data_IF_236633827988
#
_entry.id   IF_236633827988
#
_cell.length_a   1.000
_cell.length_b   1.000
_cell.length_c   1.000
_cell.angle_alpha   90.00
_cell.angle_beta   90.00
_cell.angle_gamma   90.00
#
_symmetry.space_group_name_H-M   'P 1'
#
loop_
_entity.id
_entity.type
_entity.pdbx_description
1 polymer ?
#
# COMPACT_ATOMS: atom_id res chain seq x y z
N UNK A 1 -5.23 -1.53 23.43
CA UNK A 1 -5.41 -0.95 21.94
C UNK A 1 -6.21 -1.83 21.23
N UNK A 2 -6.94 -0.49 20.48
CA UNK A 2 -8.06 -1.03 19.23
C UNK A 2 -7.39 -1.06 18.02
N UNK A 3 -7.37 -2.49 16.70
CA UNK A 3 -6.89 -1.73 15.75
C UNK A 3 -8.30 -1.87 15.11
N UNK A 4 -8.93 -1.21 14.17
CA UNK A 4 -10.00 -1.64 13.37
C UNK A 4 -9.93 -0.76 11.82
N UNK A 5 -10.60 -1.15 11.26
CA UNK A 5 -11.57 -1.14 10.09
C UNK A 5 -12.49 -0.83 9.59
N UNK A 6 -12.92 0.23 8.79
CA UNK A 6 -14.48 0.27 8.51
C UNK A 6 -14.62 0.51 6.58
N UNK A 7 -14.86 -0.12 6.08
CA UNK A 7 -14.70 -0.56 4.74
C UNK A 7 -13.36 -0.79 4.18
N UNK A 8 -13.43 0.03 3.53
CA UNK A 8 -11.65 -0.24 2.72
C UNK A 8 -10.74 0.93 3.45
N UNK A 9 -11.03 1.55 4.37
CA UNK A 9 -10.28 2.11 5.24
C UNK A 9 -10.16 3.09 5.25
N UNK A 10 -11.31 3.82 3.84
CA UNK A 10 -11.18 5.38 3.36
C UNK A 10 -11.72 6.87 4.45
N UNK A 11 -12.67 5.97 4.88
CA UNK A 11 -13.49 6.61 6.35
C UNK A 11 -12.50 6.33 7.68
N UNK A 12 -12.21 5.30 7.72
CA UNK A 12 -11.65 4.98 9.13
C UNK A 12 -10.27 3.38 9.06
N UNK A 13 -8.91 3.48 9.32
CA UNK A 13 -7.85 2.89 9.80
C UNK A 13 -7.42 3.12 11.05
N UNK A 14 -7.38 2.51 12.02
CA UNK A 14 -5.93 2.10 13.30
C UNK A 14 -5.32 0.82 13.21
N UNK A 15 -4.01 0.94 12.63
CA UNK A 15 -2.98 0.02 12.77
C UNK A 15 -1.62 0.16 13.10
N UNK A 16 -1.18 -0.33 13.10
CA UNK A 16 0.75 -0.11 13.29
C UNK A 16 1.14 -0.80 12.22
N UNK A 17 2.26 -0.31 11.67
CA UNK A 17 3.29 -0.54 11.14
C UNK A 17 4.60 0.42 11.21
N UNK A 18 5.42 -0.78 11.71
CA UNK A 18 6.89 -0.77 12.29
C UNK A 18 7.74 -0.08 11.83
N UNK A 19 7.85 -0.81 10.20
CA UNK A 19 8.35 -0.34 9.22
C UNK A 19 8.28 1.09 8.88
N UNK A 20 7.10 1.62 8.66
CA UNK A 20 7.22 2.98 8.73
C UNK A 20 7.00 4.02 9.78
N UNK A 21 6.58 3.21 10.99
CA UNK A 21 7.28 3.65 12.88
C UNK A 21 5.52 4.32 13.00
N UNK A 22 4.62 3.71 12.24
CA UNK A 22 3.23 4.12 13.02
C UNK A 22 2.88 3.40 13.63
N UNK A 23 1.61 3.82 14.49
CA UNK A 23 0.47 3.35 15.49
C UNK A 23 -0.18 4.70 15.83
N UNK A 24 -1.39 4.30 15.14
CA UNK A 24 -2.49 4.83 15.76
C UNK A 24 -3.53 4.45 16.02
N UNK A 25 -3.44 3.23 17.13
CA UNK A 25 -4.73 2.54 17.72
C UNK A 25 -5.19 3.41 18.92
N UNK A 26 -6.14 2.94 18.57
CA UNK A 26 -7.12 3.27 19.76
C UNK A 26 -7.18 3.04 21.13
N UNK A 27 -6.96 3.83 22.18
CA UNK A 27 -7.48 3.50 23.42
C UNK A 27 -9.02 3.79 23.81
N UNK A 28 -9.47 2.90 24.23
CA UNK A 28 -11.22 3.21 24.05
C UNK A 28 -11.94 1.56 24.18
N UNK A 29 -12.85 2.22 24.12
CA UNK A 29 -13.91 0.41 24.04
C UNK A 29 -14.79 0.70 22.67
N UNK A 30 -14.21 -0.77 22.59
CA UNK A 30 -15.48 -1.30 21.02
C UNK A 30 -15.89 -2.45 21.35
N UNK A 31 -16.69 -2.27 20.92
CA UNK A 31 -17.81 -3.51 20.74
C UNK A 31 -18.44 -3.87 19.44
N UNK A 32 -18.86 -5.47 18.96
CA UNK A 32 -18.93 -6.07 18.25
C UNK A 32 -20.28 -6.69 18.33
N UNK A 33 -21.85 -6.72 17.94
CA UNK A 33 -22.56 -7.55 18.17
C UNK A 33 -22.82 -8.54 16.39
N UNK A 34 -23.09 -9.34 16.13
CA UNK A 34 -23.89 -10.34 14.95
C UNK A 34 -24.71 -10.59 15.63
N UNK A 35 -26.20 -10.59 14.76
CA UNK A 35 -27.35 -11.68 14.73
C UNK A 35 -27.55 -12.38 13.40
N UNK A 36 -27.04 -13.81 13.40
CA UNK A 36 -26.72 -14.86 12.88
C UNK A 36 -25.78 -14.12 11.58
N UNK A 37 -25.74 -14.17 10.32
CA UNK A 37 -25.15 -13.58 9.27
C UNK A 37 -25.60 -12.98 8.77
N UNK A 38 -27.15 -12.16 9.32
CA UNK A 38 -27.94 -11.32 8.69
C UNK A 38 -27.27 -9.92 8.58
N UNK A 39 -27.04 -9.26 10.19
CA UNK A 39 -26.52 -8.30 10.56
C UNK A 39 -25.45 -8.12 11.27
N UNK A 40 -24.50 -7.41 11.14
CA UNK A 40 -23.26 -7.33 12.22
C UNK A 40 -23.20 -5.87 12.21
N UNK A 41 -23.37 -5.19 13.58
CA UNK A 41 -23.03 -3.92 14.04
C UNK A 41 -21.88 -3.95 14.64
N UNK A 42 -20.48 -2.64 14.56
CA UNK A 42 -19.38 -2.57 15.21
C UNK A 42 -20.01 -0.81 15.42
N UNK A 43 -19.12 -0.34 17.02
CA UNK A 43 -18.95 0.41 17.37
C UNK A 43 -17.63 1.04 18.03
N UNK A 44 -17.27 2.02 18.31
CA UNK A 44 -15.92 2.53 18.88
C UNK A 44 -15.75 3.81 18.96
N UNK A 45 -15.44 4.21 20.16
CA UNK A 45 -14.53 5.31 21.32
C UNK A 45 -13.83 5.48 21.88
N UNK A 46 -13.20 6.30 21.42
CA UNK A 46 -11.83 6.79 22.42
C UNK A 46 -10.67 7.59 21.70
N UNK A 47 -9.66 7.50 21.88
CA UNK A 47 -8.11 8.32 21.65
C UNK A 47 -7.62 8.07 21.26
N UNK A 48 -6.98 8.18 19.80
CA UNK A 48 -6.16 7.44 18.73
C UNK A 48 -4.51 7.81 19.35
N UNK A 49 -3.90 6.99 19.29
CA UNK A 49 -2.36 6.90 19.62
C UNK A 49 -1.74 8.12 18.37
N UNK A 50 -0.86 9.03 18.75
CA UNK A 50 0.59 9.37 17.72
C UNK A 50 1.61 9.10 18.16
N UNK A 51 2.11 8.20 17.74
CA UNK A 51 3.25 7.77 18.02
C UNK A 51 3.62 7.40 19.14
N UNK A 52 3.98 7.56 20.43
CA UNK A 52 4.50 7.10 21.65
C UNK A 52 3.03 7.59 22.75
N UNK A 53 2.82 8.25 22.04
CA UNK A 53 1.97 9.82 23.08
C UNK A 53 0.66 9.05 22.21
N UNK A 54 -0.60 10.39 22.87
CA UNK A 54 -2.01 10.44 22.41
C UNK A 54 -2.47 11.61 21.37
N UNK A 55 -3.02 11.51 20.60
CA UNK A 55 -3.52 12.47 19.77
C UNK A 55 -4.21 13.11 20.83
N UNK A 56 -5.29 14.71 20.76
CA UNK A 56 -5.50 15.25 21.14
C UNK A 56 -7.18 15.27 20.87
N UNK A 57 -7.69 14.45 19.60
CA UNK A 57 -8.47 14.29 19.24
C UNK A 57 -9.41 12.88 19.99
N UNK A 58 -10.11 12.48 19.92
CA UNK A 58 -11.46 11.86 20.50
C UNK A 58 -12.00 11.21 19.04
N UNK A 59 -12.13 10.36 19.05
CA UNK A 59 -12.50 9.26 17.83
C UNK A 59 -13.79 9.04 18.06
N UNK A 60 -14.94 8.57 17.39
CA UNK A 60 -16.32 7.65 17.64
C UNK A 60 -16.87 7.39 16.53
N UNK A 61 -17.09 5.75 16.67
CA UNK A 61 -18.26 5.83 15.20
C UNK A 61 -18.78 4.10 15.18
N UNK A 62 -19.80 4.07 14.13
CA UNK A 62 -20.41 2.81 14.48
C UNK A 62 -20.31 2.32 11.98
N UNK A 63 -20.35 0.97 12.27
CA UNK A 63 -20.21 0.67 11.09
C UNK A 63 -21.64 -0.16 11.00
N UNK A 64 -22.17 -0.27 9.83
CA UNK A 64 -23.51 -1.96 9.87
C UNK A 64 -23.31 -2.13 8.91
N UNK A 65 -23.25 -3.62 8.53
CA UNK A 65 -23.23 -4.74 7.64
C UNK A 65 -24.50 -5.49 7.31
N UNK A 66 -25.14 -5.42 6.47
CA UNK A 66 -26.28 -6.32 6.45
C UNK A 66 -26.33 -7.18 5.20
N UNK A 67 -26.02 -8.45 5.29
CA UNK A 67 -26.32 -9.59 4.35
C UNK A 67 -27.73 -9.71 3.80
N UNK A 68 -28.13 -9.40 2.64
CA UNK A 68 -29.10 -9.33 2.12
C UNK A 68 -29.17 -10.76 1.28
N UNK A 69 -28.39 -11.64 0.96
CA UNK A 69 -28.07 -12.50 0.27
C UNK A 69 -28.66 -13.52 1.54
N UNK A 70 -28.38 -13.79 2.89
CA UNK A 70 -28.62 -14.62 3.95
C UNK A 70 -29.79 -14.53 4.84
N UNK A 71 -30.43 -12.69 4.37
CA UNK A 71 -31.48 -12.57 4.82
C UNK A 71 -32.52 -13.18 3.58
N UNK A 72 -32.42 -12.94 2.05
CA UNK A 72 -33.32 -13.53 1.62
C UNK A 72 -32.69 -15.42 1.05
N UNK A 73 -32.14 -15.91 2.03
CA UNK A 73 -31.90 -17.16 1.25
C UNK A 73 -31.24 -17.92 0.44
N UNK A 74 -30.45 -16.85 -0.81
CA UNK A 74 -29.76 -16.68 -1.70
C UNK A 74 -28.71 -17.87 -1.50
N UNK A 75 -28.37 -18.50 -2.31
CA UNK A 75 -27.41 -20.04 -1.91
C UNK A 75 -26.15 -19.45 -2.93
N UNK A 76 -26.29 -19.29 -3.95
CA UNK A 76 -25.28 -19.02 -4.69
C UNK A 76 -24.47 -17.55 -5.15
N UNK A 77 -25.08 -16.44 -4.09
CA UNK A 77 -25.29 -15.39 -4.56
C UNK A 77 -24.74 -14.68 -3.27
N UNK A 78 -23.82 -13.66 -2.60
CA UNK A 78 -23.63 -12.79 -1.76
C UNK A 78 -23.80 -11.66 -1.98
N UNK A 79 -24.81 -10.70 -1.61
CA UNK A 79 -24.73 -9.71 -1.95
C UNK A 79 -25.00 -8.82 -0.48
N UNK A 80 -24.23 -8.00 -0.27
CA UNK A 80 -24.56 -7.29 0.77
C UNK A 80 -24.10 -5.81 1.13
N UNK A 81 -25.10 -5.04 1.71
CA UNK A 81 -24.90 -3.48 1.87
C UNK A 81 -24.65 -2.81 2.88
N UNK A 82 -23.85 -1.80 3.43
CA UNK A 82 -23.11 -2.04 4.65
C UNK A 82 -22.93 -0.21 4.42
N UNK A 83 -23.10 0.54 5.82
CA UNK A 83 -22.71 1.29 6.34
C UNK A 83 -22.18 1.87 7.20
N UNK A 84 -20.98 3.27 7.48
CA UNK A 84 -20.38 3.46 8.44
C UNK A 84 -20.46 5.10 8.93
N UNK A 85 -20.80 5.18 10.03
CA UNK A 85 -19.86 6.83 10.47
C UNK A 85 -18.90 6.74 11.77
N UNK A 86 -18.13 7.62 11.08
CA UNK A 86 -16.80 8.49 12.41
C UNK A 86 -17.14 9.97 12.27
N UNK A 87 -16.69 9.90 13.66
CA UNK A 87 -16.60 11.32 14.10
C UNK A 87 -15.23 12.18 14.45
N UNK A 88 -14.82 12.62 14.25
CA UNK A 88 -13.03 12.76 14.86
C UNK A 88 -13.48 14.59 15.25
N UNK A 89 -13.14 14.55 16.98
CA UNK A 89 -13.46 15.67 17.39
C UNK A 89 -12.39 15.90 18.12
N UNK A 90 -12.00 17.57 18.42
CA UNK A 90 -10.74 18.18 18.94
C UNK A 90 -11.03 19.82 19.15
N UNK A 91 -10.77 20.24 20.01
CA UNK A 91 -10.68 21.38 20.50
C UNK A 91 -9.79 22.15 19.46
N UNK A 92 -10.12 23.10 19.12
CA UNK A 92 -9.62 23.85 18.08
C UNK A 92 -7.95 24.77 18.45
N UNK A 93 -6.94 24.89 18.43
CA UNK A 93 -6.04 25.81 18.60
C UNK A 93 -6.59 26.96 18.57
N UNK A 94 -5.68 28.42 19.09
CA UNK A 94 -6.65 29.47 18.35
C UNK A 94 -6.26 30.08 17.80
N UNK A 95 -4.91 29.57 17.02
CA UNK A 95 -4.03 30.02 16.01
C UNK A 95 -4.56 29.41 14.46
N UNK A 96 -5.70 28.56 14.93
CA UNK A 96 -6.55 27.47 13.46
C UNK A 96 -7.52 27.80 13.73
N UNK A 97 -8.24 29.17 14.77
CA UNK A 97 -10.27 29.34 15.02
C UNK A 97 -10.15 29.74 14.04
N UNK A 98 -9.93 30.14 12.82
CA UNK A 98 -10.44 30.68 11.78
C UNK A 98 -10.67 29.92 10.55
N UNK A 99 -10.19 28.82 10.40
CA UNK A 99 -9.94 27.67 9.37
C UNK A 99 -10.12 26.33 9.87
N UNK A 100 -10.31 26.29 10.74
CA UNK A 100 -10.34 24.65 11.11
C UNK A 100 -11.63 24.48 12.19
N UNK A 101 -12.83 23.15 11.90
CA UNK A 101 -13.57 22.72 12.13
C UNK A 101 -13.17 21.67 13.58
N UNK A 102 -13.98 21.99 14.79
CA UNK A 102 -13.67 21.10 16.06
C UNK A 102 -14.28 19.76 15.97
N UNK A 103 -15.28 19.98 14.87
CA UNK A 103 -15.83 17.71 14.56
C UNK A 103 -15.70 17.64 13.35
N UNK A 104 -15.02 16.75 12.90
CA UNK A 104 -15.40 15.91 11.41
C UNK A 104 -15.85 14.71 11.24
N UNK A 105 -17.09 15.42 10.25
CA UNK A 105 -17.80 14.17 10.33
C UNK A 105 -17.87 13.41 8.55
N UNK A 106 -17.63 11.62 8.94
CA UNK A 106 -17.16 10.80 7.95
C UNK A 106 -18.26 10.27 7.81
N UNK A 107 -19.08 9.93 6.60
CA UNK A 107 -19.63 8.84 6.19
C UNK A 107 -19.61 7.87 4.94
N UNK A 108 -19.81 6.65 5.22
CA UNK A 108 -19.35 5.71 3.80
C UNK A 108 -20.92 5.09 3.54
N UNK A 109 -21.03 4.38 2.66
CA UNK A 109 -21.86 3.80 1.69
C UNK A 109 -21.43 2.64 1.02
N UNK A 110 -21.53 0.98 1.45
CA UNK A 110 -21.07 0.04 0.49
C UNK A 110 -21.46 -0.91 0.13
N UNK A 111 -21.26 -1.52 -1.25
CA UNK A 111 -22.15 -2.83 -1.46
C UNK A 111 -21.25 -3.64 -2.08
N UNK A 112 -21.76 -4.45 -1.82
CA UNK A 112 -20.58 -6.34 -2.22
C UNK A 112 -21.13 -7.08 -2.95
N UNK A 113 -21.04 -7.72 -4.24
CA UNK A 113 -21.88 -8.49 -4.53
C UNK A 113 -20.81 -10.09 -5.14
N UNK A 114 -20.96 -11.02 -4.62
CA UNK A 114 -20.26 -12.23 -5.26
C UNK A 114 -21.02 -13.52 -6.10
N UNK A 115 -20.89 -14.17 -7.24
CA UNK A 115 -21.07 -14.54 -7.40
C UNK A 115 -20.32 -15.61 -8.85
N UNK A 116 -20.68 -16.51 -8.43
CA UNK A 116 -19.55 -17.41 -9.90
C UNK A 116 -18.71 -17.03 -10.18
N UNK A 117 -17.29 -16.77 -9.19
CA UNK A 117 -15.93 -16.17 -9.72
C UNK A 117 -16.08 -15.22 -9.79
N UNK A 118 -17.24 -13.66 -10.07
CA UNK A 118 -17.51 -12.94 -10.62
C UNK A 118 -17.33 -12.19 -8.84
N UNK A 119 -16.65 -11.05 -8.55
CA UNK A 119 -17.16 -9.99 -7.82
C UNK A 119 -16.85 -8.70 -8.46
N UNK A 120 -17.86 -8.32 -7.41
CA UNK A 120 -17.87 -6.43 -7.15
C UNK A 120 -18.14 -5.73 -6.18
N UNK A 121 -17.35 -4.17 -5.74
CA UNK A 121 -17.94 -4.14 -4.61
C UNK A 121 -17.54 -2.25 -5.38
N UNK A 122 -17.93 -1.70 -4.45
CA UNK A 122 -18.15 0.24 -4.34
C UNK A 122 -18.14 0.22 -3.36
N UNK A 123 -17.62 1.51 -3.03
CA UNK A 123 -17.35 2.37 -1.56
C UNK A 123 -17.20 3.70 -1.86
N UNK A 124 -18.62 4.68 -1.60
CA UNK A 124 -18.55 6.03 -1.43
C UNK A 124 -18.46 6.66 -0.11
N UNK A 125 -17.49 7.61 -0.04
CA UNK A 125 -17.05 8.03 1.76
C UNK A 125 -17.48 9.69 0.98
N UNK A 126 -18.22 10.56 1.72
CA UNK A 126 -18.61 11.87 2.13
C UNK A 126 -17.69 12.60 3.80
N UNK A 127 -16.73 13.39 3.67
CA UNK A 127 -16.20 14.17 4.51
C UNK A 127 -17.04 15.52 4.46
N UNK A 128 -16.91 15.76 6.12
CA UNK A 128 -17.61 17.73 6.28
C UNK A 128 -16.38 18.35 6.09
N UNK A 129 -16.45 19.74 6.08
CA UNK A 129 -14.98 20.28 6.12
C UNK A 129 -14.15 20.26 6.69
N UNK A 130 -13.01 20.22 6.07
CA UNK A 130 -11.69 19.79 7.19
C UNK A 130 -10.69 20.70 6.76
N UNK A 131 -9.63 20.62 7.41
CA UNK A 131 -8.32 21.51 7.36
C UNK A 131 -7.21 20.52 6.13
N UNK A 132 -6.94 20.92 4.91
CA UNK A 132 -6.49 20.17 4.25
C UNK A 132 -5.03 20.15 4.73
N UNK A 133 -4.26 19.01 4.90
CA UNK A 133 -2.99 18.91 6.00
C UNK A 133 -2.07 19.22 4.54
N UNK A 134 -2.33 19.24 3.67
CA UNK A 134 -1.15 19.86 2.11
C UNK A 134 -1.67 20.77 1.84
N UNK A 135 -2.19 21.50 1.93
CA UNK A 135 -3.33 22.48 0.86
C UNK A 135 -3.36 23.78 2.27
N UNK A 136 -1.88 24.44 2.22
CA UNK A 136 -2.11 25.42 3.48
C UNK A 136 -3.29 26.47 2.82
N UNK A 137 -4.22 26.93 4.65
CA UNK A 137 -5.28 27.84 4.87
C UNK A 137 -6.82 27.08 3.56
N UNK A 138 -6.86 25.71 2.98
CA UNK A 138 -7.72 24.99 2.74
C UNK A 138 -8.57 24.25 3.78
N UNK A 139 -9.91 24.99 3.64
CA UNK A 139 -11.18 23.73 4.35
C UNK A 139 -11.94 23.71 4.01
N UNK A 140 -12.29 22.57 3.20
CA UNK A 140 -13.01 21.59 2.11
C UNK A 140 -13.73 20.42 2.59
N UNK A 141 -14.94 20.15 1.97
CA UNK A 141 -15.35 19.11 2.03
C UNK A 141 -14.96 18.23 1.15
N UNK A 142 -14.54 16.96 1.94
CA UNK A 142 -14.09 15.57 0.61
C UNK A 142 -15.28 14.88 0.57
N UNK A 143 -14.72 13.67 -0.45
CA UNK A 143 -16.06 12.57 -1.00
C UNK A 143 -14.52 11.64 -1.80
N UNK A 144 -14.66 10.65 -1.41
CA UNK A 144 -14.22 9.38 -2.15
C UNK A 144 -15.15 8.17 -2.63
N UNK A 145 -14.74 7.79 -3.89
CA UNK A 145 -15.11 6.62 -4.93
C UNK A 145 -14.42 5.86 -4.75
N UNK A 146 -14.44 3.94 -4.11
CA UNK A 146 -14.04 3.17 -4.72
C UNK A 146 -14.59 2.11 -5.49
N UNK A 147 -14.32 1.79 -6.76
CA UNK A 147 -14.94 0.82 -7.41
C UNK A 147 -14.15 -0.51 -7.71
N UNK A 148 -14.20 -1.71 -7.64
CA UNK A 148 -13.12 -2.50 -7.72
C UNK A 148 -14.11 -3.94 -8.64
N UNK A 149 -13.63 -4.76 -9.86
CA UNK A 149 -14.76 -5.41 -10.34
C UNK A 149 -13.42 -6.68 -10.62
N UNK A 150 -13.92 -8.10 -9.90
CA UNK A 150 -13.24 -8.97 -10.56
C UNK A 150 -13.84 -10.47 -11.01
N UNK A 151 -13.04 -10.82 -11.44
CA UNK A 151 -13.28 -12.47 -12.23
C UNK A 151 -12.34 -13.22 -11.84
N UNK A 152 -12.40 -14.55 -11.07
CA UNK A 152 -11.59 -15.66 -11.23
C UNK A 152 -11.89 -17.02 -11.57
N UNK A 153 -11.07 -17.82 -12.24
CA UNK A 153 -11.80 -19.25 -12.70
C UNK A 153 -10.40 -20.02 -12.54
N UNK A 154 -10.43 -21.30 -12.66
CA UNK A 154 -9.16 -22.00 -12.17
C UNK A 154 -7.95 -21.69 -12.44
N UNK A 155 -7.95 -21.04 -13.50
CA UNK A 155 -6.13 -20.82 -13.66
C UNK A 155 -6.11 -19.58 -14.16
N UNK A 156 -6.64 -18.36 -14.16
CA UNK A 156 -7.35 -17.22 -14.58
C UNK A 156 -7.78 -16.19 -13.43
N UNK A 157 -7.36 -15.13 -13.52
CA UNK A 157 -8.18 -13.86 -12.36
C UNK A 157 -7.88 -12.84 -13.25
N UNK A 158 -8.95 -11.46 -12.79
CA UNK A 158 -8.29 -10.10 -13.37
C UNK A 158 -8.64 -9.10 -12.78
N UNK A 159 -8.63 -8.31 -11.92
CA UNK A 159 -8.83 -7.38 -11.04
C UNK A 159 -9.01 -6.02 -11.55
N UNK A 160 -9.84 -5.28 -11.27
CA UNK A 160 -10.04 -3.91 -11.98
C UNK A 160 -10.51 -3.02 -10.66
N UNK A 161 -9.35 -2.16 -10.48
CA UNK A 161 -9.55 -0.81 -9.59
C UNK A 161 -9.82 0.54 -9.74
N UNK A 162 -10.83 1.35 -9.53
CA UNK A 162 -11.27 2.64 -9.81
C UNK A 162 -11.09 3.34 -8.41
N UNK A 163 -10.64 4.30 -8.75
CA UNK A 163 -10.68 5.15 -7.34
C UNK A 163 -10.47 6.87 -7.79
N UNK A 164 -11.25 7.84 -7.17
CA UNK A 164 -11.38 9.24 -6.68
C UNK A 164 -11.39 9.12 -5.50
N UNK A 165 -10.85 10.35 -5.59
CA UNK A 165 -10.28 11.35 -3.92
C UNK A 165 -9.84 12.51 -4.09
N UNK A 166 -11.08 13.46 -3.27
CA UNK A 166 -11.29 15.10 -3.24
C UNK A 166 -11.33 15.39 -1.69
N UNK A 167 -9.80 15.85 -1.56
CA UNK A 167 -9.73 17.01 0.03
C UNK A 167 -10.07 15.28 1.13
N UNK A 168 -9.33 14.28 0.85
CA UNK A 168 -9.76 12.83 1.44
C UNK A 168 -8.85 12.80 2.78
N UNK A 169 -7.80 13.19 3.01
CA UNK A 169 -6.71 13.59 3.79
C UNK A 169 -7.30 13.67 5.02
N UNK A 170 -7.15 13.04 5.76
CA UNK A 170 -7.72 13.27 7.59
C UNK A 170 -6.98 13.06 8.70
N UNK A 171 -6.58 14.24 9.20
CA UNK A 171 -5.32 13.72 10.56
C UNK A 171 -6.43 13.60 11.98
N UNK A 172 -5.16 12.61 12.13
CA UNK A 172 -6.07 12.37 13.61
C UNK A 172 -5.63 13.58 14.52
N UNK A 173 -4.82 14.39 14.63
CA UNK A 173 -5.06 15.78 15.77
C UNK A 173 -4.38 16.90 14.76
N UNK A 174 -4.93 18.03 14.70
CA UNK A 174 -4.82 19.35 13.85
C UNK A 174 -3.06 20.02 14.37
N UNK A 175 -2.99 19.86 15.45
CA UNK A 175 -1.06 19.81 16.00
C UNK A 175 -0.38 18.68 15.24
N UNK A 176 -0.93 17.43 15.02
CA UNK A 176 0.14 16.35 15.07
C UNK A 176 0.83 16.33 14.11
N UNK A 177 1.61 16.03 14.01
CA UNK A 177 3.50 15.58 12.78
C UNK A 177 2.98 14.61 11.88
N UNK A 178 3.63 14.28 10.68
CA UNK A 178 4.16 12.76 10.20
C UNK A 178 3.37 11.88 9.80
N UNK A 179 3.75 10.94 9.05
CA UNK A 179 2.69 10.11 8.86
C UNK A 179 1.95 9.36 9.37
N UNK A 180 2.12 9.10 11.05
CA UNK A 180 1.43 8.40 11.75
C UNK A 180 0.22 9.38 12.30
N UNK A 181 0.07 10.91 11.74
CA UNK A 181 -1.05 11.67 11.82
C UNK A 181 -2.06 11.39 10.85
N UNK A 182 -2.55 10.51 10.94
CA UNK A 182 -3.79 10.02 10.13
C UNK A 182 -4.90 9.16 10.26
N UNK A 183 -6.13 9.26 10.29
CA UNK A 183 -7.20 8.96 10.82
C UNK A 183 -7.68 7.79 9.71
N UNK A 184 -7.80 7.96 8.28
CA UNK A 184 -7.80 7.22 7.24
C UNK A 184 -7.16 6.63 6.45
N UNK A 185 -7.01 5.55 5.88
CA UNK A 185 -6.24 5.14 4.90
C UNK A 185 -6.27 5.13 3.44
N UNK A 186 -5.54 5.76 2.52
CA UNK A 186 -5.52 5.86 1.28
C UNK A 186 -3.94 5.45 0.52
N UNK A 187 -4.03 4.22 0.63
CA UNK A 187 -2.76 3.23 -0.13
C UNK A 187 -3.23 4.07 -1.70
N UNK A 188 -1.81 4.18 -2.36
CA UNK A 188 -1.39 3.77 -3.68
C UNK A 188 -2.22 2.28 -4.38
N UNK A 189 -3.08 2.82 -5.06
CA UNK A 189 -4.02 1.43 -6.06
C UNK A 189 -2.39 1.47 -7.20
N UNK A 190 -1.60 0.75 -6.92
CA UNK A 190 -0.40 0.63 -8.24
C UNK A 190 0.32 -0.66 -7.53
N UNK A 191 1.17 -1.26 -8.12
CA UNK A 191 1.56 -2.78 -7.75
C UNK A 191 2.92 -2.02 -7.06
N UNK A 192 3.17 -2.91 -5.98
CA UNK A 192 3.89 -3.29 -5.03
C UNK A 192 5.42 -3.55 -5.40
N UNK A 193 6.15 -3.46 -5.64
CA UNK A 193 7.70 -3.72 -6.00
C UNK A 193 8.53 -4.47 -5.32
N UNK A 194 8.95 -5.25 -4.96
CA UNK A 194 9.98 -5.64 -4.12
C UNK A 194 11.36 -5.57 -4.41
N UNK A 195 11.65 -5.51 -5.64
CA UNK A 195 12.83 -5.04 -6.47
C UNK A 195 13.19 -3.49 -6.25
N UNK A 196 14.85 -3.29 -6.14
CA UNK A 196 14.87 -2.20 -5.83
C UNK A 196 14.85 -1.26 -6.90
N UNK A 197 14.99 -1.42 -8.19
CA UNK A 197 15.32 -0.39 -9.05
C UNK A 197 13.64 0.36 -9.60
N UNK A 198 12.83 -1.10 -9.26
CA UNK A 198 11.32 -0.92 -10.01
C UNK A 198 10.35 -0.08 -8.76
N UNK A 199 11.06 -0.35 -7.43
CA UNK A 199 10.79 1.08 -6.39
C UNK A 199 11.49 1.82 -5.93
N UNK A 200 11.89 2.31 -7.02
CA UNK A 200 12.84 3.62 -7.08
C UNK A 200 12.54 4.98 -6.51
N UNK A 201 11.08 5.31 -7.43
CA UNK A 201 10.42 6.19 -7.49
C UNK A 201 8.73 5.72 -7.25
N UNK A 202 8.72 5.46 -5.95
CA UNK A 202 7.24 4.49 -5.39
C UNK A 202 6.10 5.75 -5.93
N UNK A 203 5.11 4.95 -6.54
CA UNK A 203 3.94 6.54 -6.47
C UNK A 203 3.09 6.31 -5.02
N UNK A 204 2.81 8.12 -4.86
CA UNK A 204 2.24 8.25 -3.71
C UNK A 204 0.82 8.94 -4.02
N UNK A 205 -0.46 8.20 -3.52
CA UNK A 205 -1.78 8.38 -3.37
C UNK A 205 -1.33 10.33 -3.14
N UNK A 206 -2.28 11.09 -4.18
CA UNK A 206 -2.67 12.45 -3.09
C UNK A 206 -4.63 12.58 -2.90
N UNK A 207 -4.29 12.08 -1.64
CA UNK A 207 -5.72 12.24 -0.94
C UNK A 207 -6.40 13.67 -1.06
N UNK A 208 -5.56 14.72 -1.49
CA UNK A 208 -6.16 16.02 -1.73
C UNK A 208 -6.44 16.46 -3.07
N UNK A 209 -6.31 15.09 -4.17
CA UNK A 209 -7.27 15.11 -5.55
C UNK A 209 -6.98 14.24 -6.29
N UNK A 210 -7.33 12.81 -6.47
CA UNK A 210 -6.91 12.44 -7.70
C UNK A 210 -7.65 11.68 -8.34
N UNK A 211 -7.86 11.06 -9.61
CA UNK A 211 -8.54 9.98 -10.02
C UNK A 211 -7.62 8.98 -11.29
N UNK A 212 -8.09 7.79 -10.78
CA UNK A 212 -7.19 7.08 -12.02
C UNK A 212 -7.71 5.34 -11.21
N UNK A 213 -6.80 4.59 -11.65
CA UNK A 213 -7.52 2.86 -11.69
C UNK A 213 -6.58 2.12 -11.82
N UNK A 214 -6.37 1.00 -11.58
CA UNK A 214 -5.33 0.06 -11.63
C UNK A 214 -6.21 -1.60 -12.29
N UNK A 215 -5.45 -2.31 -13.41
CA UNK A 215 -5.87 -3.43 -14.10
C UNK A 215 -4.79 -4.21 -13.66
N UNK A 216 -5.15 -5.37 -13.08
CA UNK A 216 -4.23 -6.99 -12.57
C UNK A 216 -4.49 -8.01 -12.96
N UNK A 217 -3.89 -8.72 -13.68
CA UNK A 217 -4.54 -9.52 -14.17
C UNK A 217 -3.44 -11.10 -14.09
N UNK A 218 -3.74 -12.31 -13.51
CA UNK A 218 -3.03 -13.71 -13.15
C UNK A 218 -3.60 -14.70 -14.12
N UNK A 219 -2.35 -15.20 -14.50
CA UNK A 219 -2.64 -16.53 -15.53
C UNK A 219 -1.64 -17.99 -15.03
N UNK A 220 -2.12 -18.60 -14.44
CA UNK A 220 -1.09 -20.08 -14.04
C UNK A 220 -1.56 -21.16 -14.80
N UNK A 221 -0.37 -21.66 -15.57
CA UNK A 221 -0.62 -22.78 -16.07
C UNK A 221 0.52 -23.94 -15.73
N UNK A 222 0.15 -24.87 -15.51
CA UNK A 222 0.73 -26.37 -14.59
C UNK A 222 1.04 -27.41 -15.80
N UNK A 223 1.83 -28.12 -15.83
CA UNK A 223 2.22 -29.57 -16.74
C UNK A 223 1.44 -30.33 -15.91
N UNK A 224 0.70 -31.23 -16.60
CA UNK A 224 0.03 -31.91 -16.51
C UNK A 224 1.32 -33.48 -16.13
N UNK A 225 2.20 -33.64 -17.27
CA UNK A 225 3.15 -35.16 -17.06
C UNK A 225 3.82 -34.64 -15.81
N UNK A 226 4.42 -32.81 -15.38
CA UNK A 226 5.35 -32.92 -14.84
C UNK A 226 5.02 -31.90 -13.60
N UNK A 227 4.19 -31.93 -12.71
CA UNK A 227 3.32 -31.28 -11.35
C UNK A 227 4.56 -30.29 -10.58
N UNK A 228 5.78 -30.23 -11.01
CA UNK A 228 7.38 -29.43 -10.56
C UNK A 228 7.26 -27.87 -11.68
N UNK A 229 7.08 -28.46 -12.83
CA UNK A 229 6.93 -27.73 -13.89
C UNK A 229 5.15 -26.75 -14.00
N UNK A 230 5.62 -25.34 -13.65
CA UNK A 230 4.24 -24.15 -14.09
C UNK A 230 5.03 -23.08 -14.06
N UNK A 231 4.51 -22.60 -15.03
CA UNK A 231 4.72 -21.16 -15.88
C UNK A 231 3.06 -20.19 -15.19
N UNK A 232 3.65 -18.97 -14.24
CA UNK A 232 3.07 -17.78 -13.72
C UNK A 232 3.18 -17.18 -14.53
N UNK A 233 2.16 -16.37 -15.11
CA UNK A 233 1.86 -14.52 -16.10
C UNK A 233 1.28 -13.94 -15.01
N UNK A 234 1.67 -12.78 -15.05
CA UNK A 234 1.14 -11.37 -14.24
C UNK A 234 1.44 -10.11 -15.20
N UNK A 235 0.29 -10.03 -15.16
CA UNK A 235 -0.09 -8.23 -15.94
C UNK A 235 -0.73 -7.26 -15.39
N UNK A 236 0.24 -5.82 -15.13
CA UNK A 236 -0.56 -5.01 -14.05
C UNK A 236 -0.43 -3.60 -15.08
N UNK A 237 -1.58 -2.97 -14.96
CA UNK A 237 -1.41 -1.70 -15.73
C UNK A 237 -2.42 -0.24 -14.53
N UNK A 238 -1.52 0.46 -14.52
CA UNK A 238 -2.09 1.97 -13.39
C UNK A 238 -1.83 2.97 -13.96
N UNK A 239 -3.09 4.11 -13.71
CA UNK A 239 -2.92 5.00 -14.30
C UNK A 239 -3.71 6.43 -13.39
N UNK A 240 -2.75 7.08 -12.94
CA UNK A 240 -3.87 8.34 -12.23
C UNK A 240 -3.25 9.76 -12.32
N UNK A 241 -5.11 10.61 -12.49
CA UNK A 241 -4.40 12.09 -12.50
C UNK A 241 -4.78 12.58 -11.50
N UNK A 242 -4.09 14.38 -11.82
CA UNK A 242 -5.04 15.10 -10.42
C UNK A 242 -5.94 15.53 -10.76
N UNK A 243 -6.84 15.82 -9.62
CA UNK A 243 -8.17 16.64 -9.54
C UNK A 243 -7.48 18.37 -10.05
N UNK A 244 -9.00 18.77 -10.39
CA UNK A 244 -9.04 20.29 -11.20
C UNK A 244 -8.81 20.84 -9.21
N UNK A 245 -9.44 20.45 -8.33
CA UNK A 245 -9.53 21.00 -7.14
C UNK A 245 -8.19 21.27 -6.77
N UNK A 246 -6.75 20.35 -6.81
CA UNK A 246 -5.76 20.68 -6.64
C UNK A 246 -4.33 21.34 -7.25
N UNK A 247 -5.15 21.04 -8.68
CA UNK A 247 -3.84 21.08 -10.07
C UNK A 247 -5.17 22.55 -11.23
N UNK A 248 -4.26 23.33 -11.88
CA UNK A 248 -5.40 24.03 -12.70
C UNK A 248 -5.68 23.37 -13.90
N UNK A 249 -5.02 22.26 -14.37
CA UNK A 249 -5.47 21.10 -15.02
C UNK A 249 -5.06 20.15 -14.38
N UNK A 250 -6.07 19.43 -15.10
CA UNK A 250 -6.18 17.93 -15.16
C UNK A 250 -4.56 17.38 -15.52
N UNK A 251 -3.86 16.95 -14.78
CA UNK A 251 -2.54 16.13 -15.65
C UNK A 251 -2.01 14.69 -15.21
N UNK A 252 -1.45 13.90 -15.54
CA UNK A 252 -1.49 12.56 -15.17
C UNK A 252 0.25 12.87 -14.29
N UNK A 253 -0.59 12.36 -13.53
CA UNK A 253 0.48 11.89 -11.84
C UNK A 253 1.34 10.51 -12.09
N UNK A 254 0.67 9.58 -12.50
CA UNK A 254 1.37 8.18 -12.68
C UNK A 254 1.04 7.71 -13.73
N UNK A 255 1.54 6.92 -14.48
CA UNK A 255 1.39 5.60 -15.46
C UNK A 255 2.48 4.43 -14.66
N UNK A 256 2.06 3.27 -14.57
CA UNK A 256 3.04 2.08 -14.93
C UNK A 256 2.05 0.95 -15.37
N UNK A 257 2.93 0.25 -16.72
CA UNK A 257 2.93 -1.01 -16.96
C UNK A 257 3.55 -1.66 -17.31
N UNK A 258 3.06 -2.63 -16.56
CA UNK A 258 4.37 -3.78 -16.48
C UNK A 258 3.80 -5.81 -16.60
N UNK A 259 4.90 -6.35 -16.52
CA UNK A 259 4.59 -7.36 -16.80
C UNK A 259 5.76 -8.28 -15.88
N UNK A 260 5.25 -9.65 -15.20
CA UNK A 260 6.39 -10.65 -14.79
C UNK A 260 6.16 -11.96 -15.42
N UNK A 261 6.74 -13.03 -15.84
CA UNK A 261 6.67 -14.23 -16.45
C UNK A 261 7.33 -14.72 -15.04
N UNK A 262 7.32 -15.78 -14.41
CA UNK A 262 7.59 -16.50 -12.87
C UNK A 262 7.49 -18.47 -13.82
N UNK A 263 8.82 -18.83 -14.13
CA UNK A 263 8.90 -20.08 -14.33
C UNK A 263 9.88 -21.24 -13.15
N UNK A 264 9.25 -21.89 -13.37
CA UNK A 264 9.67 -23.25 -12.37
C UNK A 264 9.53 -24.19 -13.24
N UNK A 265 11.26 -24.40 -13.73
CA UNK A 265 11.93 -25.39 -14.34
C UNK A 265 12.04 -26.46 -14.00
N UNK A 266 11.71 -27.00 -12.77
CA UNK A 266 12.03 -27.91 -11.94
C UNK A 266 11.65 -28.05 -10.58
N UNK A 267 12.22 -29.01 -9.62
CA UNK A 267 12.04 -28.97 -8.44
C UNK A 267 13.24 -27.72 -7.82
N UNK A 268 14.39 -27.48 -8.39
CA UNK A 268 15.25 -26.61 -7.81
C UNK A 268 15.51 -25.01 -8.30
N UNK A 269 14.77 -24.88 -9.74
CA UNK A 269 15.56 -23.78 -10.64
C UNK A 269 13.93 -23.44 -10.68
N UNK A 270 14.24 -22.03 -10.27
CA UNK A 270 12.93 -20.73 -10.59
C UNK A 270 13.45 -19.32 -11.22
N UNK A 271 13.03 -19.37 -12.06
CA UNK A 271 13.21 -17.62 -12.73
C UNK A 271 12.42 -16.64 -13.06
N UNK A 272 12.18 -15.63 -12.13
CA UNK A 272 11.29 -14.66 -13.08
C UNK A 272 12.19 -13.36 -13.95
N UNK A 273 11.23 -13.17 -15.25
CA UNK A 273 11.93 -11.56 -15.31
C UNK A 273 10.67 -10.91 -15.46
N UNK A 274 10.82 -9.17 -15.05
CA UNK A 274 9.82 -8.65 -15.07
C UNK A 274 10.21 -7.32 -16.06
N UNK A 275 9.53 -6.75 -16.13
CA UNK A 275 9.52 -5.80 -17.06
C UNK A 275 8.59 -4.64 -17.10
N UNK A 276 9.18 -3.54 -16.87
CA UNK A 276 7.88 -2.55 -16.21
C UNK A 276 8.33 -1.11 -16.75
N UNK A 277 7.25 -0.29 -17.48
CA UNK A 277 7.55 1.13 -17.92
C UNK A 277 6.86 2.34 -17.08
N UNK A 278 7.35 2.56 -16.79
CA UNK A 278 6.81 3.67 -15.41
C UNK A 278 6.57 5.02 -15.87
N UNK A 279 6.07 6.19 -15.69
CA UNK A 279 6.30 8.14 -15.92
C UNK A 279 5.35 8.53 -14.53
N UNK A 280 6.12 9.34 -14.37
CA UNK A 280 5.70 10.04 -13.09
C UNK A 280 6.01 11.16 -13.51
N UNK A 281 5.21 12.32 -12.67
CA UNK A 281 5.50 13.63 -12.29
C UNK A 281 5.98 14.28 -11.36
N UNK A 282 6.98 14.56 -10.87
CA UNK A 282 7.82 15.12 -9.97
C UNK A 282 7.15 16.30 -9.44
N UNK A 283 6.45 16.84 -9.64
CA UNK A 283 5.93 17.79 -8.74
C UNK A 283 3.95 17.33 -9.11
N UNK A 284 3.79 16.69 -8.22
CA UNK A 284 2.58 15.86 -8.30
C UNK A 284 1.16 16.86 -9.34
N UNK A 285 1.77 17.17 -10.92
CA UNK A 285 0.56 17.01 -11.01
C UNK A 285 0.25 18.97 -11.05
N UNK A 286 1.36 19.61 -10.97
CA UNK A 286 1.72 21.41 -10.85
C UNK A 286 2.07 21.85 -11.51
N UNK A 287 2.63 21.31 -12.58
CA UNK A 287 3.40 21.28 -14.18
C UNK A 287 3.22 19.96 -15.02
N UNK A 288 3.36 20.41 -16.13
CA UNK A 288 3.62 19.46 -17.51
C UNK A 288 4.73 18.52 -17.50
N UNK A 289 5.45 18.68 -16.35
CA UNK A 289 6.83 17.57 -16.64
C UNK A 289 6.56 16.30 -16.04
N UNK A 290 6.32 15.38 -16.95
CA UNK A 290 7.09 14.24 -16.43
C UNK A 290 8.23 13.46 -16.84
N UNK A 291 8.56 12.37 -15.58
CA UNK A 291 9.36 11.25 -16.53
C UNK A 291 9.11 9.71 -16.96
N UNK A 292 9.84 9.13 -18.01
CA UNK A 292 9.65 8.31 -17.99
C UNK A 292 10.91 7.39 -17.38
N UNK A 293 10.76 6.12 -17.63
CA UNK A 293 11.48 5.05 -16.75
C UNK A 293 11.67 3.68 -17.25
N UNK A 294 12.17 3.03 -17.82
CA UNK A 294 12.35 1.69 -18.20
C UNK A 294 12.76 0.25 -17.32
N UNK A 295 12.19 -0.17 -16.81
CA UNK A 295 13.03 -1.33 -15.75
C UNK A 295 12.67 -2.77 -16.11
N UNK A 296 14.09 -3.95 -16.18
CA UNK A 296 14.27 -4.49 -16.22
C UNK A 296 14.96 -5.54 -15.21
N UNK A 297 14.65 -7.00 -14.96
CA UNK A 297 14.31 -7.24 -13.82
C UNK A 297 14.90 -8.95 -14.29
N UNK A 298 15.88 -9.67 -13.74
CA UNK A 298 15.93 -11.26 -13.93
C UNK A 298 16.38 -11.54 -12.40
N UNK A 299 15.54 -12.45 -11.98
CA UNK A 299 15.96 -13.02 -10.82
C UNK A 299 15.56 -14.44 -10.91
N UNK A 300 16.36 -14.85 -10.16
CA UNK A 300 16.87 -17.07 -10.83
C UNK A 300 17.22 -17.00 -8.73
N UNK A 301 15.95 -18.09 -8.60
CA UNK A 301 16.51 -19.21 -7.25
C UNK A 301 16.57 -20.49 -7.44
N UNK A 302 18.07 -20.76 -6.88
CA UNK A 302 18.18 -22.59 -7.19
C UNK A 302 18.39 -23.12 -5.27
N UNK A 303 17.64 -24.45 -5.55
CA UNK A 303 17.64 -24.71 -4.67
C UNK A 303 18.93 -26.25 -4.99
N UNK A 304 19.78 -26.21 -3.91
CA UNK A 304 21.28 -27.32 -3.88
C UNK A 304 20.38 -28.25 -3.65
N UNK A 305 19.45 -28.07 -2.09
CA UNK A 305 19.34 -29.47 -1.76
C UNK A 305 17.81 -28.72 -0.42
N UNK A 306 17.20 -29.52 0.50
CA UNK A 306 15.90 -29.14 1.43
C UNK A 306 16.60 -27.92 2.24
N UNK A 307 17.93 -27.68 2.35
CA UNK A 307 18.49 -26.62 3.50
C UNK A 307 19.36 -25.75 2.71
N UNK A 308 19.81 -25.97 1.41
CA UNK A 308 20.28 -25.08 0.67
C UNK A 308 20.06 -24.24 -0.74
N UNK A 309 20.03 -23.12 -0.63
CA UNK A 309 19.82 -22.15 -1.83
C UNK A 309 19.98 -21.07 -1.93
N UNK A 310 20.11 -20.49 -3.06
CA UNK A 310 21.10 -19.06 -3.43
C UNK A 310 19.63 -18.49 -4.26
N UNK A 311 19.78 -17.41 -3.91
CA UNK A 311 18.62 -16.30 -5.31
C UNK A 311 20.03 -15.47 -5.37
N UNK A 312 20.11 -15.18 -7.09
CA UNK A 312 20.68 -13.95 -7.78
C UNK A 312 19.29 -13.35 -8.35
N UNK A 313 19.70 -12.03 -8.17
CA UNK A 313 19.09 -10.68 -9.01
C UNK A 313 19.71 -9.85 -9.66
N UNK A 314 19.42 -9.46 -11.06
CA UNK A 314 20.27 -8.41 -11.38
C UNK A 314 18.79 -7.60 -12.09
N UNK A 315 19.28 -6.37 -12.22
CA UNK A 315 18.40 -5.24 -12.17
C UNK A 315 18.99 -4.09 -13.36
N UNK A 316 18.24 -3.97 -13.98
CA UNK A 316 18.90 -2.06 -14.87
C UNK A 316 17.06 -1.70 -15.26
N UNK A 317 17.97 0.12 -14.94
CA UNK A 317 16.69 0.96 -14.95
C UNK A 317 17.42 1.93 -15.90
N UNK A 318 16.73 2.29 -17.21
CA UNK A 318 16.70 3.80 -18.18
C UNK A 318 15.75 4.01 -17.30
N UNK A 319 16.50 5.74 -17.44
CA UNK A 319 15.30 6.74 -17.42
C UNK A 319 15.69 8.32 -17.13
N UNK A 320 14.52 8.79 -17.84
CA UNK A 320 14.90 10.08 -18.39
C UNK A 320 15.13 11.30 -17.06
N UNK A 321 15.03 10.66 -15.96
CA UNK A 321 14.52 11.52 -14.94
C UNK A 321 16.39 12.48 -14.69
N UNK A 322 16.55 13.42 -13.62
CA UNK A 322 17.79 13.78 -13.31
C UNK A 322 19.21 13.07 -12.97
N UNK A 323 19.07 11.90 -12.10
CA UNK A 323 19.40 10.92 -11.74
C UNK A 323 19.62 9.74 -13.20
N UNK A 324 18.94 9.63 -14.05
CA UNK A 324 19.50 8.92 -15.49
C UNK A 324 19.40 7.48 -14.92
N UNK A 325 20.41 7.00 -14.76
CA UNK A 325 20.09 5.15 -15.60
C UNK A 325 20.97 4.69 -13.82
N UNK A 326 20.31 3.06 -13.77
CA UNK A 326 21.14 2.39 -12.89
C UNK A 326 21.01 1.23 -13.27
N UNK A 327 22.42 0.47 -12.50
CA UNK A 327 21.94 -1.11 -12.00
C UNK A 327 22.02 -1.66 -11.05
N UNK A 328 21.30 -2.71 -10.76
CA UNK A 328 21.46 -3.28 -9.20
C UNK A 328 21.61 -4.96 -9.31
N UNK A 329 22.21 -5.30 -8.37
CA UNK A 329 21.74 -7.00 -7.99
C UNK A 329 21.66 -7.29 -6.59
N UNK A 330 21.79 -8.50 -6.34
CA UNK A 330 21.17 -9.05 -4.96
C UNK A 330 21.50 -10.47 -5.08
N UNK A 331 22.40 -10.68 -4.04
CA UNK A 331 22.62 -12.25 -4.06
C UNK A 331 22.07 -12.87 -2.33
N UNK A 332 21.19 -13.51 -2.37
CA UNK A 332 20.84 -13.98 -1.41
C UNK A 332 21.34 -15.43 -1.02
N UNK A 333 22.08 -16.15 0.26
CA UNK A 333 22.46 -17.33 0.39
C UNK A 333 21.65 -17.80 1.79
N UNK A 334 21.05 -19.13 1.80
CA UNK A 334 20.38 -19.20 2.91
C UNK A 334 20.53 -20.67 3.37
N UNK A 335 20.67 -21.02 4.38
CA UNK A 335 20.91 -22.35 5.57
C UNK A 335 20.07 -23.03 5.76
N UNK A 336 18.68 -23.10 5.84
CA UNK A 336 17.75 -23.50 6.56
C UNK A 336 18.00 -24.71 7.53
N UNK A 337 17.55 -24.75 8.89
CA UNK A 337 16.36 -23.23 9.24
C UNK A 337 16.21 -21.94 9.71
N UNK A 338 18.09 -22.42 9.85
CA UNK A 338 18.91 -20.55 10.80
C UNK A 338 19.00 -19.43 10.50
N UNK A 339 20.08 -19.80 8.88
CA UNK A 339 20.90 -18.54 8.48
C UNK A 339 20.45 -17.98 7.16
N UNK A 340 20.40 -16.56 6.91
CA UNK A 340 20.28 -15.98 5.94
C UNK A 340 21.38 -15.01 5.34
N UNK A 341 21.77 -14.84 4.19
CA UNK A 341 23.14 -13.74 4.15
C UNK A 341 22.64 -13.16 3.02
N UNK A 342 22.80 -12.22 2.89
CA UNK A 342 22.25 -11.09 1.44
C UNK A 342 23.59 -9.79 1.71
N UNK A 343 23.68 -9.87 0.02
CA UNK A 343 24.39 -8.39 -0.23
C UNK A 343 23.86 -7.94 -1.46
N UNK A 344 23.88 -6.70 -1.65
CA UNK A 344 23.40 -6.24 -2.67
C UNK A 344 23.85 -4.92 -2.57
N UNK A 345 23.87 -4.27 -4.29
CA UNK A 345 24.32 -2.87 -4.59
C UNK A 345 23.50 -2.08 -5.51
N UNK A 346 23.18 -1.22 -5.49
CA UNK A 346 22.31 -0.29 -6.67
C UNK A 346 23.13 1.02 -6.72
N UNK A 347 23.74 0.97 -8.18
CA UNK A 347 24.43 1.79 -8.48
C UNK A 347 24.34 2.54 -9.62
N UNK A 348 23.87 3.78 -9.11
CA UNK A 348 23.87 4.84 -10.33
C UNK A 348 25.03 5.51 -11.75
N UNK A 349 24.41 5.19 -12.60
CA UNK A 349 25.86 5.14 -13.34
C UNK A 349 25.60 5.77 -14.41
N UNK A 350 24.41 6.73 -14.55
CA UNK A 350 23.85 7.81 -14.87
C UNK A 350 24.89 9.15 -14.85
N UNK A 351 24.43 9.91 -13.68
CA UNK A 351 24.73 11.00 -13.46
C UNK A 351 25.88 10.99 -11.66
N UNK A 352 25.14 10.03 -10.82
CA UNK A 352 26.09 10.72 -9.62
C UNK A 352 26.75 9.79 -9.68
N UNK A 353 27.69 8.50 -10.07
CA UNK A 353 28.36 7.55 -9.62
C UNK A 353 28.91 7.11 -8.83
N UNK A 354 27.56 6.85 -7.72
CA UNK A 354 27.16 6.27 -6.68
C UNK A 354 26.64 5.44 -6.02
N UNK A 355 27.17 4.23 -4.86
CA UNK A 355 26.95 2.63 -4.93
C UNK A 355 26.55 2.91 -3.56
N UNK A 356 25.21 2.28 -3.34
CA UNK A 356 24.13 1.91 -2.21
C UNK A 356 24.36 0.95 -2.04
N UNK A 357 25.43 0.04 -1.01
CA UNK A 357 25.33 -1.31 -0.87
C UNK A 357 25.03 -1.67 0.52
N UNK A 358 24.68 -2.88 0.48
CA UNK A 358 23.98 -3.47 2.02
C UNK A 358 24.44 -5.13 1.78
N UNK A 359 24.64 -5.25 3.08
CA UNK A 359 25.04 -6.70 3.65
C UNK A 359 24.23 -7.03 4.93
N UNK A 360 24.04 -8.36 4.77
CA UNK A 360 22.83 -8.42 5.99
C UNK A 360 23.02 -10.09 5.97
N UNK A 361 23.31 -9.98 7.33
CA UNK A 361 22.95 -11.44 8.05
C UNK A 361 21.09 -11.76 8.95
N UNK A 362 21.20 -12.91 8.86
CA UNK A 362 20.00 -13.13 10.14
C UNK A 362 19.98 -14.84 10.52
N UNK A 363 19.54 -14.75 11.86
CA UNK A 363 19.22 -15.94 12.66
C UNK A 363 18.15 -16.18 12.82
N UNK A 364 17.64 -17.02 12.28
CA UNK A 364 15.90 -17.87 12.95
C UNK A 364 15.97 -18.72 13.98
N UNK A 365 15.58 -18.30 15.09
CA UNK A 365 15.35 -20.08 15.93
C UNK A 365 13.65 -19.95 16.30
N UNK A 366 12.96 -20.84 15.81
CA UNK A 366 11.53 -21.22 16.45
C UNK A 366 10.57 -19.50 16.04
N UNK A 367 10.02 -18.67 17.00
CA UNK A 367 9.47 -17.56 16.54
C UNK A 367 10.02 -15.94 16.91
N UNK A 368 11.67 -16.49 16.94
CA UNK A 368 12.88 -15.49 16.76
C UNK A 368 13.55 -15.30 16.09
N UNK A 369 13.70 -14.12 15.49
CA UNK A 369 14.83 -13.41 14.49
C UNK A 369 15.67 -12.54 14.94
N UNK A 370 16.80 -12.66 14.83
CA UNK A 370 17.68 -11.51 14.53
C UNK A 370 18.59 -11.33 13.57
N UNK A 371 18.31 -9.88 13.17
CA UNK A 371 18.94 -9.69 11.98
C UNK A 371 19.86 -8.58 11.99
N UNK A 372 21.19 -8.48 11.51
CA UNK A 372 21.94 -7.52 11.94
C UNK A 372 22.45 -7.23 10.31
N UNK A 373 22.43 -5.90 9.91
CA UNK A 373 22.80 -5.58 8.48
C UNK A 373 23.62 -4.04 8.41
N UNK A 374 24.16 -3.82 7.11
CA UNK A 374 25.59 -2.50 7.21
C UNK A 374 24.91 -2.13 5.73
N UNK A 375 25.08 -0.98 5.82
CA UNK A 375 25.05 -0.36 4.27
C UNK A 375 24.77 1.00 4.32
N UNK A 376 24.79 1.47 2.82
CA UNK A 376 24.94 2.71 2.10
C UNK A 376 23.37 3.11 1.70
N UNK A 377 22.87 4.00 2.53
CA UNK A 377 20.76 3.95 2.18
C UNK A 377 20.72 4.96 1.21
N UNK A 378 20.10 5.26 0.10
CA UNK A 378 19.67 6.50 -0.75
C UNK A 378 18.66 7.03 0.31
N UNK A 379 18.72 8.48 0.01
CA UNK A 379 17.32 9.10 0.41
C UNK A 379 16.16 9.01 -0.38
N UNK A 380 15.56 8.46 0.41
CA UNK A 380 14.45 8.34 -0.86
C UNK A 380 12.82 7.68 -0.03
N UNK A 381 11.86 7.32 -0.67
CA UNK A 381 10.47 6.77 0.33
C UNK A 381 10.49 5.01 0.34
N UNK A 382 10.07 5.02 1.53
CA UNK A 382 9.77 3.80 2.33
C UNK A 382 8.61 3.25 2.37
N UNK A 383 8.25 2.38 1.40
CA UNK A 383 6.36 1.96 1.37
C UNK A 383 6.37 0.96 2.32
N UNK A 384 5.17 0.82 2.65
CA UNK A 384 4.32 0.11 3.32
C UNK A 384 3.11 -0.31 2.93
N UNK A 385 2.60 -1.61 2.28
CA UNK A 385 0.81 -1.21 1.95
C UNK A 385 0.68 -0.57 0.91
N UNK A 386 1.32 0.46 0.76
CA UNK A 386 1.07 1.45 -0.09
C UNK A 386 1.55 2.41 0.58
N UNK A 387 1.62 2.94 1.21
CA UNK A 387 1.73 4.67 2.28
C UNK A 387 3.03 4.33 2.50
N UNK A 388 3.85 5.27 1.90
CA UNK A 388 5.18 5.71 1.99
C UNK A 388 5.85 6.78 3.07
N UNK A 389 7.02 6.48 3.59
CA UNK A 389 7.33 7.98 4.34
C UNK A 389 8.68 7.88 3.64
N UNK A 390 8.98 9.30 3.72
CA UNK A 390 10.55 9.90 3.27
C UNK A 390 11.94 9.18 4.06
N UNK A 391 12.87 8.51 3.93
CA UNK A 391 13.44 8.64 4.77
C UNK A 391 15.16 9.11 4.02
N UNK A 392 15.69 9.78 4.78
CA UNK A 392 17.08 10.20 5.08
C UNK A 392 17.98 9.37 4.41
N UNK A 393 18.88 9.53 3.53
CA UNK A 393 20.27 8.94 3.47
C UNK A 393 21.14 8.90 4.61
N UNK A 394 21.59 7.74 4.51
CA UNK A 394 22.42 7.27 5.83
C UNK A 394 23.36 6.17 5.65
N UNK A 395 24.36 6.19 6.13
CA UNK A 395 25.12 4.56 6.21
C UNK A 395 25.58 4.23 7.57
N UNK A 396 25.23 3.08 7.80
CA UNK A 396 25.57 2.67 9.06
C UNK A 396 24.95 1.04 9.55
N UNK A 397 25.08 0.86 10.55
CA UNK A 397 24.35 -1.28 11.27
C UNK A 397 23.32 -0.93 12.08
N UNK A 398 21.75 -1.42 11.26
CA UNK A 398 20.75 -1.91 11.96
C UNK A 398 20.65 -3.07 12.43
N UNK A 399 20.29 -3.43 13.48
CA UNK A 399 19.94 -4.64 14.13
C UNK A 399 18.60 -4.89 14.52
N UNK A 400 17.89 -5.47 13.75
CA UNK A 400 16.60 -6.28 14.20
C UNK A 400 15.80 -7.23 14.88
N UNK A 401 15.56 -7.03 16.12
CA UNK A 401 14.80 -8.28 16.84
C UNK A 401 13.65 -8.46 16.82
N UNK A 402 12.65 -9.58 16.06
CA UNK A 402 11.63 -9.45 15.56
C UNK A 402 11.34 -11.02 16.43
N UNK A 403 10.09 -11.12 17.25
CA UNK A 403 10.13 -12.73 18.39
C UNK A 403 8.40 -12.15 18.36
N UNK A 404 7.49 -13.91 18.26
CA UNK A 404 6.15 -13.55 18.27
C UNK A 404 6.00 -14.64 19.62
N UNK A 405 4.83 -14.43 20.31
CA UNK A 405 4.45 -15.23 21.61
C UNK A 405 3.35 -16.27 21.04
#
# INVERSE_FOLDING_TARGET
DIFEQFGSGMIFRSFEDRTLGINNSVEGIFGSYSYRNFITLKGIYGRPRLYSDYADSWVRGADLSLSLSDIAGWKNLLFSVEGSYINRYEEVPEEMADIAEPSIDMFSARANFDWNGFNASVEYVGKSNDVSPSLIGVTEKGHGLLAEMGYSCRNFSVLATYRELKYMNTQLSLTGEGVGNVLNYLPALTRQYTYMLANLNPYQSSGEGERGGQIDAYYSWRSKSNRSRYVNLHANASLFYSDKAVTPKTRMLWRDINGDIEFQWNKQLKTTFLVSVQEWSPSHGLNDKTYASNIFVLDALYKFDRKKSVRAEVQYLYSEDYEKDWVAGLVEFNLAPHWSFSVSDMYNHGTSKVHYYSGSVSYTQKNTRLQLSYGRNRAGYVCSGGVCRYTPAYTGANLTLTTSF
#
